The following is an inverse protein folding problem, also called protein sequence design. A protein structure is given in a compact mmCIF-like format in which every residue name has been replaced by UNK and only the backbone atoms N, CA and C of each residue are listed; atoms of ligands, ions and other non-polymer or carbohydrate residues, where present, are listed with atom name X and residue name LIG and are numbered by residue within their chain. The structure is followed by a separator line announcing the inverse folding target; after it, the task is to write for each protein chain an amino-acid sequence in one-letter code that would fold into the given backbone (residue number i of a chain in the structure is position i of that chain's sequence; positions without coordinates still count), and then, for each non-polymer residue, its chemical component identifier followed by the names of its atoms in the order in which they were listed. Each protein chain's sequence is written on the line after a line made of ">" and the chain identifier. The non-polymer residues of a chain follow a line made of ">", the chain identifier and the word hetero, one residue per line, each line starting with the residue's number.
data_IF_919791053807
#
_entry.id   IF_919791053807
#
_cell.length_a   1.000
_cell.length_b   1.000
_cell.length_c   1.000
_cell.angle_alpha   90.00
_cell.angle_beta   90.00
_cell.angle_gamma   90.00
#
_symmetry.space_group_name_H-M   'P 1'
#
loop_
_entity.id
_entity.type
_entity.pdbx_description
1 polymer ?
#
# COMPACT_ATOMS: atom_id res chain seq x y z
N UNK A 1 -24.69 25.18 5.91
CA UNK A 1 -22.98 25.18 6.06
C UNK A 1 -22.53 23.65 5.87
N UNK A 2 -21.89 24.01 5.07
CA UNK A 2 -21.12 22.19 4.49
C UNK A 2 -19.66 22.43 5.70
N UNK A 3 -20.73 20.87 6.30
CA UNK A 3 -19.74 20.04 6.92
C UNK A 3 -18.16 20.41 6.05
N UNK A 4 -16.64 20.94 6.29
CA UNK A 4 -15.21 20.78 5.85
C UNK A 4 -14.91 19.20 6.46
N UNK A 5 -14.88 18.31 4.67
CA UNK A 5 -14.31 16.93 5.23
C UNK A 5 -12.87 16.66 6.12
N UNK A 6 -12.67 16.72 7.42
CA UNK A 6 -11.37 16.48 7.91
C UNK A 6 -10.56 15.88 7.01
N UNK A 7 -9.93 15.88 6.22
CA UNK A 7 -9.23 15.36 5.73
C UNK A 7 -8.14 14.36 5.94
N UNK A 8 -7.87 13.10 5.55
CA UNK A 8 -7.94 12.05 6.51
C UNK A 8 -6.43 12.02 7.07
N UNK A 9 -6.08 12.23 8.68
CA UNK A 9 -4.95 12.45 9.20
C UNK A 9 -4.41 11.22 8.76
N UNK A 10 -2.92 11.48 7.70
CA UNK A 10 -1.81 10.54 7.92
C UNK A 10 -1.69 10.49 9.33
N UNK A 11 -1.06 8.84 10.02
CA UNK A 11 -0.72 8.36 10.60
C UNK A 11 0.26 7.36 10.68
N UNK A 12 1.26 7.58 11.51
CA UNK A 12 2.33 6.77 11.65
C UNK A 12 2.59 5.38 12.53
N UNK A 13 2.84 4.16 11.88
CA UNK A 13 3.00 3.38 12.38
C UNK A 13 3.69 2.24 11.96
N UNK A 14 4.95 1.87 13.05
CA UNK A 14 6.11 0.97 12.71
C UNK A 14 6.66 1.51 11.64
N UNK A 15 7.15 3.11 11.46
CA UNK A 15 8.06 3.99 10.18
C UNK A 15 7.41 3.93 9.43
N UNK A 16 6.26 3.33 9.07
CA UNK A 16 5.22 3.50 8.22
C UNK A 16 3.88 4.68 7.96
N UNK A 17 4.64 5.68 6.73
CA UNK A 17 3.27 7.23 7.16
C UNK A 17 2.19 6.37 6.28
N UNK A 18 0.90 6.19 6.83
CA UNK A 18 -0.25 5.60 6.60
C UNK A 18 -0.82 6.99 5.90
N UNK A 19 -1.47 7.21 4.46
CA UNK A 19 -2.50 8.63 4.33
C UNK A 19 -4.17 8.14 5.04
N UNK A 20 -4.08 7.30 5.65
CA UNK A 20 -5.51 7.19 6.50
C UNK A 20 -5.26 6.48 7.72
N UNK A 21 -5.77 6.99 9.03
CA UNK A 21 -6.05 5.89 9.61
C UNK A 21 -7.32 4.50 9.39
N UNK A 22 -7.47 5.13 8.48
CA UNK A 22 -8.47 3.49 7.89
C UNK A 22 -7.47 2.04 7.45
N UNK A 23 -6.66 2.76 6.47
CA UNK A 23 -5.10 1.89 6.11
C UNK A 23 -4.88 1.25 7.44
N UNK A 24 -3.83 2.14 8.57
CA UNK A 24 -3.60 2.13 9.16
C UNK A 24 -4.49 0.67 10.18
N UNK A 25 -5.29 1.15 10.29
CA UNK A 25 -6.18 0.03 11.25
C UNK A 25 -6.38 -1.06 10.65
N UNK A 26 -6.45 -1.30 9.03
CA UNK A 26 -6.06 -2.27 7.94
C UNK A 26 -4.92 -3.72 8.29
N UNK A 27 -4.02 -2.23 7.91
CA UNK A 27 -2.42 -2.90 8.20
C UNK A 27 -2.17 -4.02 10.06
N UNK A 28 -2.88 -3.27 10.84
CA UNK A 28 -2.78 -3.78 12.02
C UNK A 28 -3.80 -4.78 12.47
N UNK A 29 -5.03 -5.07 11.31
CA UNK A 29 -6.00 -6.32 11.08
C UNK A 29 -5.06 -7.36 10.78
N UNK A 30 -4.36 -7.48 10.19
CA UNK A 30 -3.57 -8.55 9.35
C UNK A 30 -2.09 -8.79 9.18
N UNK A 31 -1.54 -7.54 9.97
CA UNK A 31 0.26 -7.81 10.38
C UNK A 31 0.79 -9.06 11.06
N UNK A 32 -0.27 -9.74 11.90
CA UNK A 32 -0.11 -11.07 12.71
C UNK A 32 -0.27 -12.32 12.02
N UNK A 33 -0.67 -12.28 10.30
CA UNK A 33 -1.10 -13.14 9.35
C UNK A 33 -0.62 -12.34 8.37
N UNK A 34 -0.20 -11.71 7.66
CA UNK A 34 0.16 -11.46 6.57
C UNK A 34 1.55 -10.68 6.78
N UNK A 35 2.37 -10.34 5.26
CA UNK A 35 3.32 -9.59 5.08
C UNK A 35 2.29 -8.92 3.88
N UNK A 36 3.07 -7.60 3.77
CA UNK A 36 2.37 -6.00 3.35
C UNK A 36 3.26 -5.37 2.82
N UNK A 37 3.31 -4.84 1.25
CA UNK A 37 3.94 -3.70 0.87
C UNK A 37 2.79 -2.24 0.94
N UNK A 38 3.50 -1.37 1.53
CA UNK A 38 2.02 -0.12 1.39
C UNK A 38 2.45 0.79 0.21
N UNK A 39 1.50 1.06 -0.43
CA UNK A 39 1.85 1.81 -2.13
C UNK A 39 3.31 1.30 -2.92
N UNK A 40 3.06 -0.36 -3.05
CA UNK A 40 3.44 -0.83 -3.35
C UNK A 40 4.17 -0.84 -5.29
N UNK A 41 3.59 0.01 -5.91
CA UNK A 41 3.67 -0.13 -7.66
C UNK A 41 2.80 1.01 -7.85
N UNK A 42 3.02 1.71 -8.77
CA UNK A 42 2.55 2.76 -9.94
C UNK A 42 2.09 2.13 -11.16
N UNK A 43 0.54 2.20 -10.75
CA UNK A 43 -0.19 1.21 -11.73
C UNK A 43 -0.79 2.88 -13.39
N UNK A 44 0.07 2.85 -14.49
CA UNK A 44 -0.06 4.04 -15.56
C UNK A 44 -1.04 4.00 -16.46
N UNK A 45 -1.76 4.33 -16.60
CA UNK A 45 -3.32 4.33 -17.15
C UNK A 45 -3.91 5.56 -18.02
N UNK A 46 -4.36 5.73 -19.51
CA UNK A 46 -5.23 6.62 -20.18
C UNK A 46 -6.59 6.91 -19.62
N UNK A 47 -7.24 7.71 -19.39
CA UNK A 47 -8.48 8.05 -18.97
C UNK A 47 -9.53 8.11 -19.86
N UNK A 48 -8.91 8.06 -21.33
CA UNK A 48 -9.60 7.96 -22.81
C UNK A 48 -9.86 6.88 -23.33
N UNK A 49 -8.47 6.37 -23.35
CA UNK A 49 -7.99 4.98 -24.03
C UNK A 49 -7.48 4.07 -22.55
N UNK A 50 -8.36 2.75 -22.80
CA UNK A 50 -8.17 2.16 -21.53
C UNK A 50 -7.89 0.86 -22.31
N UNK A 51 -7.46 0.86 -23.45
CA UNK A 51 -6.33 -0.15 -24.02
C UNK A 51 -4.53 0.31 -23.77
N UNK A 52 -4.47 1.50 -23.26
CA UNK A 52 -3.10 2.41 -22.76
C UNK A 52 -2.84 1.95 -21.70
N UNK A 53 -1.87 1.66 -21.51
CA UNK A 53 -1.17 1.23 -19.87
C UNK A 53 0.55 1.74 -20.09
N UNK A 54 0.96 1.98 -18.36
CA UNK A 54 2.65 2.33 -19.22
C UNK A 54 2.79 3.82 -19.05
N UNK A 55 3.90 4.11 -18.11
CA UNK A 55 4.72 5.73 -18.18
C UNK A 55 4.83 6.38 -19.44
N UNK A 56 5.53 5.54 -20.78
CA UNK A 56 5.71 5.92 -21.84
C UNK A 56 4.32 6.59 -22.57
N UNK A 57 3.21 6.03 -22.31
CA UNK A 57 2.32 6.53 -22.98
C UNK A 57 0.81 6.82 -22.29
N UNK A 58 0.91 6.76 -21.14
CA UNK A 58 -0.15 6.98 -20.12
C UNK A 58 0.74 8.64 -19.17
N UNK A 59 -0.45 9.55 -19.06
CA UNK A 59 -0.12 10.52 -18.69
C UNK A 59 -1.16 10.59 -16.40
N UNK A 60 -1.86 9.57 -16.58
CA UNK A 60 -2.39 9.77 -15.23
C UNK A 60 -1.90 8.50 -14.22
N UNK A 61 -1.64 8.21 -13.10
CA UNK A 61 -1.22 6.81 -12.44
C UNK A 61 -2.23 7.06 -11.25
N UNK A 62 -2.38 5.75 -10.82
CA UNK A 62 -2.49 5.45 -9.29
C UNK A 62 -2.00 4.21 -8.53
N UNK A 63 -1.60 4.33 -7.58
CA UNK A 63 -0.79 3.62 -6.67
C UNK A 63 -1.93 2.62 -5.33
N UNK A 64 -2.34 1.02 -5.42
CA UNK A 64 -2.70 0.71 -5.03
C UNK A 64 -2.51 0.80 -3.48
N UNK A 65 -3.36 0.13 -2.28
CA UNK A 65 -3.04 0.75 -1.00
C UNK A 65 -1.96 0.05 -0.84
N UNK A 66 -2.40 -1.09 -0.66
CA UNK A 66 -1.42 -2.53 -0.45
C UNK A 66 -0.73 -3.48 -1.41
N UNK A 67 -0.61 -4.18 -1.64
CA UNK A 67 0.03 -5.46 -1.98
C UNK A 67 0.04 -6.60 -0.43
N UNK A 68 -0.51 -7.68 -0.56
CA UNK A 68 -0.55 -8.50 0.54
C UNK A 68 -0.54 -9.58 -0.22
N UNK A 69 0.35 -10.52 1.04
CA UNK A 69 0.63 -11.92 0.82
C UNK A 69 0.22 -12.47 2.06
N UNK A 70 -0.94 -12.99 2.24
CA UNK A 70 -0.84 -14.25 3.19
C UNK A 70 -0.36 -15.65 3.93
N UNK A 71 0.06 -15.36 4.57
CA UNK A 71 1.46 -16.08 5.25
C UNK A 71 0.67 -17.80 5.00
N UNK A 72 -0.41 -18.15 5.46
CA UNK A 72 -1.08 -19.28 5.38
C UNK A 72 -1.38 -20.18 4.12
N UNK A 73 -1.99 -19.13 3.28
CA UNK A 73 -2.70 -19.49 1.77
C UNK A 73 -1.45 -19.23 1.00
N UNK A 74 -0.33 -18.46 1.00
CA UNK A 74 0.33 -18.01 0.09
C UNK A 74 -0.65 -17.37 -1.11
N UNK A 75 -1.70 -16.90 -0.84
CA UNK A 75 -2.37 -16.29 -2.06
C UNK A 75 -1.99 -14.59 -1.53
N UNK A 76 -1.61 -13.99 -3.06
CA UNK A 76 -1.50 -12.44 -2.93
C UNK A 76 -2.53 -11.48 -3.57
N UNK A 77 -2.48 -10.94 -3.12
CA UNK A 77 -3.69 -10.28 -2.56
C UNK A 77 -3.16 -8.61 -3.18
N UNK A 78 -3.54 -7.77 -4.28
CA UNK A 78 -3.81 -6.52 -4.50
C UNK A 78 -4.83 -5.17 -4.01
N UNK A 79 -4.61 -4.85 -2.84
CA UNK A 79 -5.67 -4.48 -1.95
C UNK A 79 -5.74 -2.46 -1.97
N UNK A 80 -6.74 -2.09 -2.57
CA UNK A 80 -7.99 -0.40 -2.42
C UNK A 80 -8.24 -0.78 -1.30
N UNK A 81 -8.28 0.25 -0.39
CA UNK A 81 -8.63 0.65 0.85
C UNK A 81 -9.76 2.24 0.86
N UNK A 82 -11.03 1.96 1.12
CA UNK A 82 -12.12 2.95 1.03
C UNK A 82 -12.83 3.73 1.49
N UNK A 83 -13.20 4.30 1.74
CA UNK A 83 -14.61 4.79 2.66
C UNK A 83 -15.66 4.36 1.73
N UNK A 84 -17.24 3.60 2.85
CA UNK A 84 -17.53 3.22 1.66
C UNK A 84 -18.76 3.98 1.11
N UNK A 85 -18.48 5.24 1.25
CA UNK A 85 -19.36 6.32 0.16
C UNK A 85 -18.29 6.48 -1.03
N UNK A 86 -17.13 5.77 -1.03
CA UNK A 86 -16.18 6.13 -1.98
C UNK A 86 -16.03 4.73 -3.22
N UNK A 87 -16.68 3.77 -2.52
CA UNK A 87 -16.36 1.74 -3.51
C UNK A 87 -16.93 2.30 -4.80
N UNK A 88 -18.35 3.36 -5.12
CA UNK A 88 -19.07 3.29 -6.08
C UNK A 88 -18.49 4.76 -7.11
N UNK A 89 -17.77 5.30 -6.81
CA UNK A 89 -17.42 6.65 -7.79
C UNK A 89 -16.51 5.53 -8.69
N UNK A 90 -17.03 6.41 -9.82
CA UNK A 90 -16.37 6.19 -11.15
C UNK A 90 -14.89 6.38 -11.46
N UNK A 91 -14.13 6.98 -10.61
CA UNK A 91 -12.53 6.95 -10.52
C UNK A 91 -12.07 5.85 -9.77
N UNK A 92 -12.93 5.33 -8.58
CA UNK A 92 -12.55 3.80 -8.20
C UNK A 92 -13.00 3.05 -9.04
N UNK A 93 -13.91 2.46 -9.69
CA UNK A 93 -14.22 1.57 -10.77
C UNK A 93 -13.33 1.77 -12.05
N UNK A 94 -12.92 3.15 -12.35
CA UNK A 94 -11.43 3.08 -13.14
C UNK A 94 -10.43 2.45 -12.95
N UNK A 95 -10.31 2.97 -11.92
CA UNK A 95 -8.83 2.00 -11.05
C UNK A 95 -9.25 0.88 -10.63
N UNK A 96 -9.85 0.15 -10.59
CA UNK A 96 -9.66 -1.50 -10.15
C UNK A 96 -10.00 -1.80 -11.53
N UNK A 97 -10.48 -1.48 -12.76
CA UNK A 97 -9.99 -2.15 -14.09
C UNK A 97 -8.75 -1.82 -14.46
N UNK A 98 -8.41 -0.69 -14.32
CA UNK A 98 -6.76 -0.83 -14.64
C UNK A 98 -5.94 -1.94 -13.75
N UNK A 99 -5.93 -1.69 -12.48
CA UNK A 99 -5.58 -2.74 -11.29
C UNK A 99 -5.60 -4.41 -12.25
N UNK A 100 -6.93 -4.64 -12.57
CA UNK A 100 -7.11 -6.03 -12.84
C UNK A 100 -6.78 -6.22 -14.46
N UNK A 101 -6.26 -5.22 -15.77
CA UNK A 101 -5.38 -5.46 -16.50
C UNK A 101 -4.40 -5.40 -16.66
N UNK A 102 -3.66 -4.58 -15.41
CA UNK A 102 -2.15 -4.72 -14.99
C UNK A 102 -1.83 -6.01 -14.50
N UNK A 103 -2.99 -7.04 -13.52
CA UNK A 103 -2.73 -8.12 -13.54
C UNK A 103 -2.35 -8.68 -14.24
N UNK A 104 -3.47 -8.79 -15.40
CA UNK A 104 -3.69 -9.53 -16.42
C UNK A 104 -2.21 -9.54 -17.27
N UNK A 105 -2.08 -7.92 -18.09
CA UNK A 105 -1.03 -8.14 -18.48
C UNK A 105 0.37 -8.38 -18.22
N UNK A 106 0.92 -8.35 -16.92
CA UNK A 106 1.98 -8.98 -16.03
C UNK A 106 1.93 -10.04 -15.92
N UNK A 107 0.44 -11.15 -16.02
CA UNK A 107 0.45 -12.61 -15.89
C UNK A 107 0.80 -12.93 -14.31
N UNK A 108 -0.03 -12.22 -13.68
CA UNK A 108 0.25 -11.83 -11.99
C UNK A 108 -0.42 -12.78 -11.28
N UNK A 109 -0.38 -13.77 -10.58
CA UNK A 109 -1.69 -14.59 -10.12
C UNK A 109 -2.27 -13.90 -8.56
N UNK A 110 -2.77 -12.35 -8.68
CA UNK A 110 -3.00 -11.67 -8.41
C UNK A 110 -4.93 -11.50 -7.92
N UNK A 111 -5.11 -11.73 -6.42
CA UNK A 111 -6.43 -10.99 -6.62
C UNK A 111 -6.73 -9.49 -6.31
N UNK A 112 -7.61 -8.92 -7.14
CA UNK A 112 -7.93 -7.19 -6.54
C UNK A 112 -8.88 -7.48 -5.66
N UNK A 113 -8.87 -6.36 -4.19
CA UNK A 113 -9.62 -6.56 -3.58
C UNK A 113 -9.83 -4.86 -3.68
N UNK A 114 -10.63 -4.79 -3.45
CA UNK A 114 -11.67 -3.09 -3.07
C UNK A 114 -12.21 -3.79 -1.51
N UNK A 115 -11.88 -2.80 -0.63
CA UNK A 115 -12.42 -3.03 1.05
C UNK A 115 -12.44 -1.76 1.37
N UNK A 116 -13.74 -1.80 1.96
CA UNK A 116 -14.39 -0.71 3.05
C UNK A 116 -13.83 -1.02 4.69
N UNK A 117 -14.02 -0.15 5.56
CA UNK A 117 -14.18 -0.60 7.12
C UNK A 117 -14.97 -1.60 7.39
N UNK A 118 -15.87 -2.02 6.29
CA UNK A 118 -16.92 -3.30 7.15
C UNK A 118 -16.37 -4.63 6.70
N UNK A 119 -15.44 -4.14 5.47
CA UNK A 119 -15.32 -5.91 5.19
C UNK A 119 -14.22 -6.56 5.46
N UNK A 120 -13.66 -5.90 6.75
CA UNK A 120 -12.15 -6.35 7.87
C UNK A 120 -12.68 -6.79 9.05
N UNK A 121 -12.13 -7.24 9.61
CA UNK A 121 -12.27 -7.59 11.30
C UNK A 121 -11.34 -6.73 11.75
N UNK A 122 -11.37 -6.33 12.94
CA UNK A 122 -10.15 -5.20 13.31
C UNK A 122 -10.40 -6.04 14.74
N UNK A 123 -9.20 -6.52 15.20
CA UNK A 123 -9.23 -7.15 16.84
C UNK A 123 -9.10 -6.12 17.89
N UNK A 124 -9.83 -6.28 18.71
CA UNK A 124 -10.38 -6.03 20.11
C UNK A 124 -8.54 -5.76 20.94
N UNK A 125 -7.83 -6.40 20.12
CA UNK A 125 -6.47 -6.59 21.43
C UNK A 125 -5.53 -5.54 20.42
N UNK A 126 -5.87 -4.97 19.05
CA UNK A 126 -5.37 -3.85 18.85
C UNK A 126 -6.25 -2.55 18.97
N UNK A 127 -6.55 -2.16 19.75
CA UNK A 127 -7.57 -1.07 19.96
C UNK A 127 -6.66 0.38 20.60
N UNK A 128 -5.68 -0.45 21.69
CA UNK A 128 -5.10 0.00 22.18
C UNK A 128 -4.04 0.95 21.21
N UNK A 129 -3.34 0.13 20.64
CA UNK A 129 -2.32 0.57 19.38
C UNK A 129 -2.70 1.60 18.41
N UNK A 130 -4.26 1.40 18.15
CA UNK A 130 -4.90 2.30 17.37
C UNK A 130 -4.94 3.92 17.87
N UNK A 131 -5.58 3.75 18.93
CA UNK A 131 -5.68 5.03 19.64
C UNK A 131 -4.34 5.66 19.76
N UNK A 132 -3.16 5.08 20.53
CA UNK A 132 -2.04 5.88 20.96
C UNK A 132 -1.18 6.27 19.36
N UNK A 133 -1.65 5.94 17.93
CA UNK A 133 -1.56 6.11 16.65
C UNK A 133 -2.21 7.45 16.40
N UNK A 134 -3.49 7.24 16.69
CA UNK A 134 -4.60 8.04 16.60
C UNK A 134 -3.91 9.85 17.35
N UNK A 135 -3.13 9.54 19.15
CA UNK A 135 -3.09 10.96 19.29
C UNK A 135 -1.34 11.45 18.74
N UNK A 136 -0.91 10.57 17.80
CA UNK A 136 0.65 10.78 17.03
C UNK A 136 -0.21 11.65 16.10
N UNK A 137 -0.72 12.40 15.60
CA UNK A 137 -1.46 12.73 14.41
C UNK A 137 -0.24 14.42 14.01
N UNK A 138 0.85 13.63 13.11
CA UNK A 138 2.04 14.64 12.72
C UNK A 138 1.64 15.97 12.10
N UNK A 139 2.16 16.78 12.81
CA UNK A 139 1.95 18.42 12.45
C UNK A 139 2.04 18.40 11.08
N UNK A 140 1.36 19.10 10.15
CA UNK A 140 1.30 19.95 8.56
C UNK A 140 3.35 19.97 8.53
N UNK A 141 4.07 20.40 9.55
CA UNK A 141 5.65 20.36 9.58
C UNK A 141 6.15 19.31 9.40
N UNK A 142 5.76 18.41 10.80
CA UNK A 142 6.46 16.96 10.82
C UNK A 142 5.94 16.00 9.63
N UNK A 143 4.65 16.32 8.41
CA UNK A 143 4.11 15.46 7.64
C UNK A 143 5.24 15.84 6.35
N UNK A 144 5.76 17.06 6.48
CA UNK A 144 6.72 17.47 5.39
C UNK A 144 8.19 17.14 5.56
N UNK A 145 8.26 16.97 6.87
CA UNK A 145 9.96 17.01 7.25
C UNK A 145 9.89 15.06 7.23
N UNK A 146 8.82 14.48 7.48
CA UNK A 146 8.32 12.47 7.37
C UNK A 146 8.38 12.16 5.88
N UNK A 147 7.90 13.18 5.04
CA UNK A 147 8.11 12.71 3.78
C UNK A 147 9.03 12.92 2.97
N UNK A 148 9.93 14.12 3.76
CA UNK A 148 11.24 14.82 3.20
C UNK A 148 12.24 13.37 3.28
N UNK A 149 11.74 13.15 5.01
CA UNK A 149 12.77 11.64 5.60
C UNK A 149 12.92 10.45 4.47
N UNK A 150 10.99 10.13 4.40
CA UNK A 150 10.86 9.22 3.91
C UNK A 150 11.16 9.15 1.99
N UNK A 151 11.26 9.84 1.81
CA UNK A 151 12.00 10.68 0.36
C UNK A 151 13.66 10.13 0.36
N UNK A 152 14.08 10.84 1.34
CA UNK A 152 15.85 10.71 1.71
C UNK A 152 16.15 9.55 2.07
N UNK A 153 15.99 9.04 2.75
CA UNK A 153 16.10 7.53 2.96
C UNK A 153 16.18 6.45 2.19
N UNK A 154 14.84 6.61 1.40
CA UNK A 154 14.83 6.11 0.30
C UNK A 154 15.30 5.98 -0.88
N UNK A 155 16.47 6.91 -1.37
CA UNK A 155 17.46 7.26 -1.64
C UNK A 155 18.83 6.50 -1.48
N UNK A 156 18.98 6.56 -0.23
CA UNK A 156 20.26 6.30 0.58
C UNK A 156 20.92 4.72 1.30
N UNK A 157 19.88 4.19 1.87
CA UNK A 157 20.17 2.74 2.49
C UNK A 157 20.26 1.74 2.03
N UNK A 158 21.48 1.66 1.14
CA UNK A 158 21.87 0.07 1.82
C UNK A 158 22.95 -0.07 2.89
N UNK A 159 22.55 -1.70 3.86
CA UNK A 159 23.56 -1.56 4.99
C UNK A 159 22.53 -1.28 6.41
N UNK A 160 21.61 -2.14 6.90
CA UNK A 160 21.86 -2.90 7.95
C UNK A 160 20.98 -3.74 8.64
N UNK A 161 21.26 -4.32 9.04
CA UNK A 161 20.59 -5.82 9.47
C UNK A 161 20.01 -6.26 11.16
N UNK A 162 19.10 -6.65 11.41
CA UNK A 162 18.78 -7.15 12.73
C UNK A 162 17.64 -6.55 13.75
N UNK A 163 16.69 -6.19 12.96
CA UNK A 163 15.14 -6.77 14.23
C UNK A 163 13.75 -6.56 13.68
N UNK A 164 13.29 -7.67 13.67
CA UNK A 164 11.46 -7.40 14.15
C UNK A 164 10.95 -6.38 12.74
N UNK A 165 10.46 -7.34 11.54
CA UNK A 165 9.66 -6.35 10.73
C UNK A 165 9.41 -5.01 10.22
N UNK A 166 8.91 -4.82 9.04
CA UNK A 166 9.64 -5.28 7.63
C UNK A 166 10.26 -3.72 7.04
N UNK A 167 11.09 -3.18 6.93
CA UNK A 167 11.75 -2.17 5.99
C UNK A 167 12.18 -2.81 4.57
N UNK A 168 11.84 -3.06 3.43
CA UNK A 168 12.82 -2.51 2.47
C UNK A 168 12.34 -2.10 1.25
N UNK A 169 12.43 -0.48 1.33
CA UNK A 169 12.72 -0.38 -0.25
C UNK A 169 11.78 0.04 -1.04
N UNK A 170 11.68 0.80 -1.85
CA UNK A 170 11.23 1.75 -3.02
C UNK A 170 11.84 0.84 -4.26
N UNK A 171 11.01 0.61 -5.39
CA UNK A 171 11.14 0.37 -6.81
C UNK A 171 10.61 1.17 -7.43
N UNK A 172 10.76 2.00 -8.27
CA UNK A 172 10.33 2.28 -9.40
C UNK A 172 10.53 1.24 -10.23
N UNK A 173 9.45 0.35 -10.66
CA UNK A 173 9.46 -0.97 -11.17
C UNK A 173 10.25 -2.14 -9.82
N UNK A 174 9.37 -3.11 -9.06
CA UNK A 174 9.64 -4.17 -8.46
C UNK A 174 10.26 -4.78 -9.82
N UNK A 175 11.97 -4.83 -10.01
CA UNK A 175 12.30 -5.96 -10.63
C UNK A 175 11.92 -7.30 -10.12
N UNK A 176 11.35 -7.66 -11.48
CA UNK A 176 11.19 -9.21 -11.97
C UNK A 176 11.62 -10.42 -10.60
N UNK A 177 12.73 -10.41 -10.97
CA UNK A 177 13.20 -11.24 -9.63
C UNK A 177 13.09 -11.13 -7.89
N UNK A 178 12.89 -9.89 -7.54
CA UNK A 178 12.97 -9.72 -6.21
C UNK A 178 11.19 -9.97 -6.13
N UNK A 179 10.19 -9.83 -6.70
CA UNK A 179 9.40 -10.37 -6.89
C UNK A 179 8.84 -11.56 -7.17
N UNK A 180 9.46 -12.56 -8.07
CA UNK A 180 9.50 -13.87 -8.09
C UNK A 180 10.50 -14.81 -6.70
N UNK A 181 11.11 -13.88 -5.84
CA UNK A 181 11.87 -14.35 -4.91
C UNK A 181 10.63 -14.54 -3.30
N UNK A 182 10.09 -13.23 -3.53
CA UNK A 182 9.36 -12.83 -2.29
C UNK A 182 7.90 -13.64 -2.55
N UNK A 183 7.26 -14.08 -4.32
CA UNK A 183 6.27 -14.90 -4.53
C UNK A 183 6.99 -16.32 -3.74
N UNK A 184 7.60 -16.93 -4.22
CA UNK A 184 8.78 -18.58 -4.12
C UNK A 184 8.90 -18.40 -2.18
N UNK A 185 9.42 -17.39 -1.61
CA UNK A 185 9.62 -17.96 -0.54
C UNK A 185 9.35 -16.70 1.06
N UNK A 186 8.22 -15.93 0.47
CA UNK A 186 8.03 -14.89 1.89
C UNK A 186 9.32 -13.87 1.75
N UNK A 187 10.36 -14.27 1.61
CA UNK A 187 11.56 -13.34 1.76
C UNK A 187 12.29 -12.25 0.64
N UNK A 188 12.57 -11.34 0.68
CA UNK A 188 12.98 -10.42 -0.19
C UNK A 188 14.17 -10.89 -0.44
N UNK A 189 15.09 -10.91 -1.56
CA UNK A 189 16.28 -11.32 -1.74
C UNK A 189 17.11 -10.86 -1.57
N UNK A 190 18.34 -11.15 -1.06
CA UNK A 190 19.38 -10.65 -0.56
C UNK A 190 20.53 -10.47 -1.67
N UNK A 191 20.51 -9.49 -2.26
CA UNK A 191 21.77 -9.24 -3.69
C UNK A 191 23.44 -9.06 -2.55
N UNK A 192 23.56 -9.66 -1.81
CA UNK A 192 24.82 -10.38 -1.26
C UNK A 192 25.04 -11.59 -0.78
N UNK A 193 25.10 -12.85 -2.17
CA UNK A 193 25.01 -13.92 -1.44
C UNK A 193 25.23 -14.41 -2.96
#
# INVERSE_FOLDING_TARGET
>A
MAKKFKFSNQVEYNGILFDSTLECKYALSIEDYCDYYYHPLKIWYDKKDKTKSGKAYCNNSYEPDFLVRNLKTNKTYLVEIKDGRRSNYYDTQLKKFHALRYIEEKNKDWEYLLLTEKDFYFPSSKLNILKSVQKTIISTAGKKHMSNIHRKYSKYHSRDRVNKMPFKRHYSDLDELDYLHFIKTGEIRNRNS
#
